data_IF_558548069868
#
_entry.id   IF_558548069868
#
_cell.length_a   1.000
_cell.length_b   1.000
_cell.length_c   1.000
_cell.angle_alpha   90.00
_cell.angle_beta   90.00
_cell.angle_gamma   90.00
#
_symmetry.space_group_name_H-M   'P 1'
#
loop_
_entity.id
_entity.type
_entity.pdbx_description
1 polymer ?
#
# COMPACT_ATOMS: atom_id res chain seq x y z
N UNK A 1 -5.76 79.46 -49.22
CA UNK A 1 -5.42 78.87 -47.56
C UNK A 1 -6.14 77.37 -47.51
N UNK A 2 -5.95 76.06 -48.00
CA UNK A 2 -4.50 75.58 -46.79
C UNK A 2 -5.50 75.24 -45.15
N UNK A 3 -6.13 74.69 -44.91
CA UNK A 3 -5.33 73.09 -44.70
C UNK A 3 -6.09 71.88 -44.37
N UNK A 4 -5.91 70.70 -45.07
CA UNK A 4 -6.30 69.38 -44.50
C UNK A 4 -7.34 68.94 -43.48
N UNK A 5 -8.25 68.54 -43.29
CA UNK A 5 -8.89 67.58 -42.74
C UNK A 5 -8.49 66.27 -42.61
N UNK A 6 -7.31 65.34 -42.60
CA UNK A 6 -7.83 63.38 -42.48
C UNK A 6 -6.56 63.12 -41.57
N UNK A 7 -6.04 63.34 -40.67
CA UNK A 7 -5.38 62.45 -39.37
C UNK A 7 -5.44 61.58 -38.27
N UNK A 8 -6.51 61.87 -37.87
CA UNK A 8 -6.53 61.23 -36.49
C UNK A 8 -6.71 59.58 -37.14
N UNK A 9 -6.29 58.72 -37.77
CA UNK A 9 -6.24 57.21 -37.81
C UNK A 9 -5.43 56.58 -38.21
N UNK A 10 -4.04 57.28 -38.37
CA UNK A 10 -2.95 57.30 -38.34
C UNK A 10 -2.15 57.05 -37.23
N UNK A 11 -2.26 57.88 -36.24
CA UNK A 11 -1.51 58.19 -34.83
C UNK A 11 -2.43 56.89 -34.18
N UNK A 12 -3.93 56.72 -34.14
CA UNK A 12 -4.13 55.53 -33.50
C UNK A 12 -3.72 54.16 -33.65
N UNK A 13 -3.40 53.73 -35.19
CA UNK A 13 -2.83 52.63 -35.66
C UNK A 13 -1.37 52.50 -35.22
N UNK A 14 -0.62 53.68 -34.93
CA UNK A 14 0.73 53.47 -34.95
C UNK A 14 0.54 53.33 -32.95
N UNK A 15 -0.20 53.86 -32.19
CA UNK A 15 -0.27 53.70 -30.88
C UNK A 15 -0.79 52.21 -30.47
N UNK A 16 -1.72 51.63 -31.20
CA UNK A 16 -2.31 50.06 -30.86
C UNK A 16 -0.83 49.30 -30.99
N UNK A 17 -0.29 49.87 -32.66
CA UNK A 17 0.90 48.76 -32.87
C UNK A 17 2.22 48.64 -31.91
N UNK A 18 2.21 49.55 -31.32
CA UNK A 18 3.34 49.96 -30.24
C UNK A 18 2.65 49.01 -28.40
N UNK A 19 1.64 49.36 -28.59
CA UNK A 19 1.25 48.35 -27.00
C UNK A 19 1.02 47.37 -27.27
N UNK A 20 0.69 46.59 -28.84
CA UNK A 20 0.94 44.95 -29.30
C UNK A 20 2.61 44.49 -29.34
N UNK A 21 3.30 45.60 -29.22
CA UNK A 21 4.61 45.35 -29.92
C UNK A 21 5.13 44.98 -28.22
N UNK A 22 4.59 46.07 -26.81
CA UNK A 22 5.21 45.73 -25.59
C UNK A 22 4.27 44.46 -25.46
N UNK A 23 3.05 44.20 -25.08
CA UNK A 23 2.50 43.01 -24.84
C UNK A 23 3.12 41.84 -25.09
N UNK A 24 3.43 41.75 -26.24
CA UNK A 24 4.18 40.49 -27.22
C UNK A 24 5.72 40.58 -26.12
N UNK A 25 6.60 41.44 -26.66
CA UNK A 25 7.95 41.57 -25.70
C UNK A 25 7.75 41.13 -24.20
N UNK A 26 6.71 41.70 -23.55
CA UNK A 26 6.44 41.12 -22.07
C UNK A 26 6.03 39.67 -21.77
N UNK A 27 5.54 39.31 -22.54
CA UNK A 27 5.53 37.82 -22.83
C UNK A 27 5.82 37.15 -23.10
N UNK A 28 7.21 37.57 -23.91
CA UNK A 28 8.81 36.47 -24.36
C UNK A 28 9.77 37.05 -22.84
N UNK A 29 9.45 38.39 -22.35
CA UNK A 29 10.54 38.73 -21.19
C UNK A 29 9.87 38.17 -20.04
N UNK A 30 8.88 38.12 -19.69
CA UNK A 30 8.01 37.45 -17.98
C UNK A 30 7.82 36.29 -17.98
N UNK A 31 6.77 36.00 -19.10
CA UNK A 31 5.59 34.68 -18.96
C UNK A 31 6.87 33.27 -19.60
N UNK A 32 7.70 33.50 -20.59
CA UNK A 32 8.12 32.36 -21.29
C UNK A 32 9.06 31.88 -20.57
N UNK A 33 10.24 32.73 -19.75
CA UNK A 33 11.56 32.40 -18.71
C UNK A 33 10.48 31.62 -17.98
N UNK A 34 9.43 31.99 -16.67
CA UNK A 34 8.97 31.37 -16.03
C UNK A 34 8.53 29.53 -16.33
N UNK A 35 8.56 29.13 -17.71
CA UNK A 35 8.12 27.88 -18.13
C UNK A 35 9.09 27.22 -18.22
N UNK A 36 10.70 28.09 -18.60
CA UNK A 36 11.55 27.53 -18.98
C UNK A 36 13.51 27.28 -17.63
N UNK A 37 12.86 27.70 -16.46
CA UNK A 37 13.33 27.21 -15.51
C UNK A 37 14.80 26.26 -15.37
N UNK A 38 14.38 24.96 -15.65
CA UNK A 38 15.85 24.11 -16.27
C UNK A 38 16.25 24.41 -17.81
N UNK A 39 16.03 24.80 -18.40
CA UNK A 39 16.85 25.55 -19.60
C UNK A 39 17.21 27.22 -19.71
N UNK A 40 17.96 27.53 -18.92
CA UNK A 40 18.49 29.17 -18.79
C UNK A 40 19.04 29.59 -20.06
N UNK A 41 20.01 28.70 -20.99
CA UNK A 41 19.65 29.18 -22.38
C UNK A 41 18.44 29.52 -23.30
N UNK A 42 17.39 28.75 -23.20
CA UNK A 42 16.35 29.28 -23.37
C UNK A 42 15.20 30.17 -23.13
N UNK A 43 15.74 30.64 -21.87
CA UNK A 43 14.95 31.67 -20.81
C UNK A 43 16.00 33.32 -21.86
N UNK A 44 17.05 32.64 -21.68
CA UNK A 44 18.22 33.93 -22.31
C UNK A 44 17.73 34.22 -24.01
N UNK A 45 17.57 33.08 -24.76
CA UNK A 45 17.20 33.82 -25.98
C UNK A 45 15.68 34.26 -26.32
N UNK A 46 14.67 33.95 -25.25
CA UNK A 46 13.52 34.30 -25.35
C UNK A 46 13.50 35.97 -24.68
N UNK A 47 14.57 36.44 -23.91
CA UNK A 47 14.76 37.91 -23.72
C UNK A 47 15.44 38.66 -24.22
N UNK A 48 16.44 38.09 -25.13
CA UNK A 48 16.86 38.48 -26.41
C UNK A 48 15.81 38.87 -27.73
N UNK A 49 14.77 37.63 -28.23
CA UNK A 49 13.68 38.01 -28.67
C UNK A 49 13.06 39.04 -28.54
N UNK A 50 12.40 39.55 -26.77
CA UNK A 50 11.78 40.59 -26.62
C UNK A 50 12.60 41.93 -26.82
N UNK A 51 13.73 42.13 -26.60
CA UNK A 51 14.45 43.49 -27.28
C UNK A 51 14.54 43.40 -28.31
N UNK A 52 14.68 42.15 -29.15
CA UNK A 52 14.65 42.01 -30.67
C UNK A 52 13.12 42.93 -31.22
N UNK A 53 11.84 42.72 -30.63
CA UNK A 53 10.67 42.90 -30.74
C UNK A 53 10.70 44.21 -30.70
N UNK A 54 10.91 45.06 -29.20
CA UNK A 54 11.04 46.20 -28.67
C UNK A 54 12.14 47.11 -30.02
N UNK A 55 12.90 46.28 -30.79
CA UNK A 55 14.09 47.14 -31.41
C UNK A 55 13.71 47.68 -33.61
N UNK A 56 13.03 46.23 -33.49
CA UNK A 56 12.73 46.09 -34.91
C UNK A 56 11.71 46.94 -35.42
N UNK A 57 12.06 48.47 -35.92
CA UNK A 57 11.37 49.22 -36.14
C UNK A 57 11.66 49.48 -37.95
N UNK A 58 12.15 48.43 -38.65
CA UNK A 58 12.43 48.55 -39.97
C UNK A 58 12.05 47.02 -40.69
N UNK A 59 11.64 46.67 -42.42
CA UNK A 59 11.34 45.93 -42.25
C UNK A 59 12.30 44.82 -42.93
N UNK A 60 13.87 45.17 -42.70
CA UNK A 60 14.91 43.58 -42.36
C UNK A 60 14.95 43.77 -41.53
N UNK A 61 14.34 44.44 -40.12
CA UNK A 61 14.92 44.24 -39.13
C UNK A 61 13.36 43.33 -38.02
N UNK A 62 12.11 43.45 -38.96
CA UNK A 62 10.96 42.92 -38.72
C UNK A 62 11.59 41.17 -39.41
N UNK A 63 12.18 41.04 -41.17
CA UNK A 63 12.27 39.88 -41.41
C UNK A 63 13.54 38.81 -40.73
N UNK A 64 14.68 39.35 -39.99
CA UNK A 64 14.83 39.00 -39.14
C UNK A 64 14.73 38.58 -37.84
N UNK A 65 13.87 39.17 -37.16
CA UNK A 65 13.06 38.71 -36.36
C UNK A 65 12.08 37.97 -36.51
N UNK A 66 10.99 38.08 -37.66
CA UNK A 66 10.38 36.65 -38.02
C UNK A 66 11.32 35.21 -37.88
N UNK A 67 12.47 35.26 -38.67
CA UNK A 67 13.45 34.05 -38.71
C UNK A 67 13.97 33.76 -37.41
N UNK A 68 14.23 34.64 -36.26
CA UNK A 68 14.41 34.39 -34.65
C UNK A 68 13.26 33.81 -34.14
N UNK A 69 12.24 34.35 -34.13
CA UNK A 69 10.74 33.30 -33.61
C UNK A 69 10.62 32.37 -34.05
N UNK A 70 10.90 31.80 -35.82
CA UNK A 70 10.70 30.75 -35.77
C UNK A 70 11.74 29.45 -35.68
N UNK A 71 13.31 30.24 -35.39
CA UNK A 71 14.46 29.27 -34.86
C UNK A 71 14.06 28.95 -33.33
N UNK A 72 13.79 29.85 -32.56
CA UNK A 72 13.15 29.72 -31.01
C UNK A 72 11.49 28.98 -31.39
N UNK A 73 10.54 28.80 -31.87
CA UNK A 73 9.40 28.35 -32.09
C UNK A 73 10.31 26.95 -32.19
N UNK A 74 10.92 26.36 -33.24
CA UNK A 74 11.96 25.51 -33.32
C UNK A 74 12.18 24.47 -32.38
N UNK A 75 12.83 25.10 -31.66
CA UNK A 75 13.91 24.63 -30.25
C UNK A 75 13.05 24.73 -28.86
N UNK A 76 11.80 25.39 -29.30
CA UNK A 76 10.94 24.96 -27.93
C UNK A 76 9.89 23.88 -28.51
N UNK A 77 9.76 23.62 -29.55
CA UNK A 77 8.72 21.66 -30.15
C UNK A 77 9.91 21.09 -29.61
N UNK A 78 11.17 21.05 -29.74
CA UNK A 78 12.44 19.91 -29.61
C UNK A 78 12.16 19.96 -28.22
N UNK A 79 12.07 20.90 -27.25
CA UNK A 79 12.46 20.91 -26.02
C UNK A 79 10.89 20.21 -25.34
N UNK A 80 9.54 20.61 -25.90
CA UNK A 80 8.58 19.61 -25.15
C UNK A 80 8.55 18.36 -25.77
N UNK A 81 8.96 18.02 -27.12
CA UNK A 81 9.09 16.52 -27.49
C UNK A 81 10.20 16.07 -26.36
N UNK A 82 10.86 16.50 -26.21
CA UNK A 82 12.17 15.85 -25.35
C UNK A 82 11.77 15.23 -24.12
N UNK A 83 10.97 16.50 -23.22
CA UNK A 83 10.44 16.30 -21.81
C UNK A 83 9.43 15.24 -21.90
N UNK A 84 8.51 15.51 -22.98
CA UNK A 84 7.05 14.50 -23.25
C UNK A 84 7.85 13.14 -23.93
N UNK A 85 8.82 13.02 -24.35
CA UNK A 85 9.84 11.67 -24.34
C UNK A 85 10.33 10.82 -22.87
N UNK A 86 10.99 11.78 -22.37
CA UNK A 86 11.41 11.68 -20.91
C UNK A 86 10.51 11.32 -20.35
N UNK A 87 9.38 11.97 -20.06
CA UNK A 87 8.08 11.70 -18.95
C UNK A 87 7.57 10.42 -19.63
N UNK A 88 7.35 10.02 -20.13
CA UNK A 88 7.41 8.45 -21.18
C UNK A 88 8.37 7.63 -20.84
N UNK A 89 9.65 7.86 -20.92
CA UNK A 89 10.58 6.56 -20.45
C UNK A 89 10.68 6.52 -19.33
N UNK A 90 10.58 7.56 -18.08
CA UNK A 90 10.18 7.53 -16.71
C UNK A 90 9.10 6.52 -16.15
N UNK A 91 8.00 6.96 -16.93
CA UNK A 91 6.82 5.84 -16.64
C UNK A 91 6.59 4.41 -17.07
N UNK A 92 7.61 4.53 -18.37
CA UNK A 92 7.89 2.94 -18.58
C UNK A 92 8.74 2.44 -17.47
N UNK A 93 9.75 3.07 -17.18
CA UNK A 93 11.07 2.73 -15.87
C UNK A 93 10.12 2.37 -14.85
N UNK A 94 9.26 3.19 -14.35
CA UNK A 94 8.12 3.14 -13.53
C UNK A 94 6.98 1.70 -13.12
N UNK A 95 6.81 1.19 -14.36
CA UNK A 95 5.64 0.01 -15.29
C UNK A 95 6.99 -0.45 -15.04
N UNK A 96 8.24 -1.02 -15.04
CA UNK A 96 8.85 -2.43 -15.05
C UNK A 96 8.75 -2.54 -13.69
N UNK A 97 9.60 -1.50 -13.18
CA UNK A 97 10.28 -1.71 -11.85
C UNK A 97 8.69 -2.35 -10.75
N UNK A 98 7.50 -2.06 -11.06
CA UNK A 98 6.29 -2.15 -10.38
C UNK A 98 5.93 -4.14 -10.53
N UNK A 99 5.80 -3.91 -12.28
CA UNK A 99 6.52 -5.37 -12.84
C UNK A 99 7.41 -6.41 -12.27
N UNK A 100 8.63 -5.83 -12.34
CA UNK A 100 9.67 -6.39 -11.65
C UNK A 100 9.21 -7.04 -10.00
N UNK A 101 8.87 -5.82 -9.45
CA UNK A 101 8.41 -6.36 -8.09
C UNK A 101 7.63 -7.04 -7.69
N UNK A 102 6.26 -7.45 -9.12
CA UNK A 102 5.18 -8.16 -8.69
C UNK A 102 5.60 -9.14 -8.89
N UNK A 103 6.78 -10.12 -9.86
CA UNK A 103 7.19 -11.08 -10.12
C UNK A 103 7.92 -11.42 -8.64
N UNK A 104 8.81 -10.89 -8.02
CA UNK A 104 9.56 -10.83 -7.13
C UNK A 104 8.61 -11.86 -6.11
N UNK A 105 7.53 -11.11 -5.78
CA UNK A 105 6.61 -11.49 -4.20
C UNK A 105 5.60 -11.89 -5.00
N UNK A 106 5.95 -13.64 -4.80
CA UNK A 106 5.27 -14.51 -5.40
C UNK A 106 4.44 -14.96 -3.89
N UNK A 107 4.71 -14.99 -2.90
CA UNK A 107 4.46 -15.23 -1.52
C UNK A 107 3.40 -14.33 -0.65
N UNK A 108 3.02 -13.11 -1.14
CA UNK A 108 2.60 -11.81 -0.71
C UNK A 108 1.61 -11.49 -1.66
N UNK A 109 0.62 -12.34 -1.70
CA UNK A 109 -0.74 -11.84 -2.24
C UNK A 109 -1.05 -10.01 -2.07
N UNK A 110 -0.98 -9.83 -0.75
CA UNK A 110 -0.74 -8.29 -0.84
C UNK A 110 -0.19 -7.34 -1.69
N UNK A 111 1.33 -7.31 -2.29
CA UNK A 111 1.73 -6.74 -2.28
C UNK A 111 1.45 -6.44 -4.31
N UNK A 112 1.25 -7.34 -4.68
CA UNK A 112 0.48 -7.72 -6.15
C UNK A 112 -0.78 -6.54 -5.97
N UNK A 113 -1.30 -6.50 -4.97
CA UNK A 113 -3.10 -5.62 -4.86
C UNK A 113 -2.41 -3.92 -4.71
N UNK A 114 -1.07 -3.98 -4.41
CA UNK A 114 -0.90 -2.88 -3.88
C UNK A 114 -0.18 -2.02 -5.53
N UNK A 115 0.51 -2.17 -6.14
CA UNK A 115 1.46 -2.96 -7.50
C UNK A 115 0.28 -2.48 -8.16
N UNK A 116 -1.17 -3.16 -8.09
CA UNK A 116 -1.62 -2.87 -9.24
C UNK A 116 -2.44 -1.18 -9.38
N UNK A 117 -2.80 -0.97 -7.83
CA UNK A 117 -3.12 0.42 -7.81
C UNK A 117 -2.60 1.55 -8.51
N UNK A 118 -1.17 1.55 -8.14
CA UNK A 118 0.28 2.20 -8.94
C UNK A 118 -0.02 1.93 -10.49
N UNK A 119 0.09 0.42 -10.79
CA UNK A 119 0.02 0.62 -12.34
C UNK A 119 -1.25 0.94 -12.96
N UNK A 120 -2.65 1.01 -12.63
CA UNK A 120 -3.75 1.44 -12.81
C UNK A 120 -3.89 3.15 -12.82
N UNK A 121 -3.05 3.99 -12.21
CA UNK A 121 -2.54 5.06 -11.81
C UNK A 121 -1.66 5.63 -13.13
N UNK A 122 -1.05 5.14 -13.20
CA UNK A 122 0.62 4.92 -13.94
C UNK A 122 0.06 4.70 -15.39
N UNK A 123 -1.10 3.96 -15.53
CA UNK A 123 -1.47 3.81 -16.98
C UNK A 123 -2.62 4.94 -17.80
N UNK A 124 -3.12 5.90 -16.79
CA UNK A 124 -3.84 6.85 -17.37
C UNK A 124 -3.21 8.33 -17.19
N UNK A 125 -3.43 9.28 -17.91
CA UNK A 125 -2.73 10.61 -18.15
C UNK A 125 -2.83 11.00 -16.52
N UNK A 126 -1.49 11.13 -16.21
CA UNK A 126 -0.93 11.33 -15.01
C UNK A 126 -1.62 12.64 -14.64
N UNK A 127 -2.04 12.78 -13.61
CA UNK A 127 -2.49 14.27 -13.27
C UNK A 127 -1.97 14.38 -11.61
N UNK A 128 -1.35 15.74 -10.81
CA UNK A 128 -1.06 15.93 -9.68
C UNK A 128 -2.07 15.14 -8.64
N UNK A 129 -3.74 15.55 -9.23
CA UNK A 129 -4.78 14.63 -8.57
C UNK A 129 -4.69 13.63 -8.34
N UNK A 130 -4.30 12.80 -9.58
CA UNK A 130 -4.11 11.16 -9.25
C UNK A 130 -3.06 10.53 -8.94
N UNK A 131 -1.92 11.38 -8.64
CA UNK A 131 -0.66 11.06 -8.17
C UNK A 131 -1.09 11.38 -6.40
N UNK A 132 -1.76 12.34 -6.15
CA UNK A 132 -2.28 12.83 -4.74
C UNK A 132 -3.07 11.88 -4.37
N UNK A 133 -4.29 11.17 -4.90
CA UNK A 133 -4.91 10.47 -4.93
C UNK A 133 -4.59 8.81 -4.56
N UNK A 134 -3.38 8.63 -5.80
CA UNK A 134 -2.68 7.31 -5.18
C UNK A 134 -1.77 7.33 -3.79
N UNK A 135 -1.13 8.26 -3.85
CA UNK A 135 -0.45 8.66 -2.38
C UNK A 135 -1.23 8.24 -1.09
N UNK A 136 -2.60 8.90 -0.99
CA UNK A 136 -3.43 8.92 0.02
C UNK A 136 -3.85 7.42 0.06
N UNK A 137 -4.30 6.92 -0.57
CA UNK A 137 -4.58 5.25 -0.96
C UNK A 137 -3.43 4.59 -0.22
N UNK A 138 -2.48 4.47 -0.96
CA UNK A 138 -1.47 3.64 -0.44
C UNK A 138 -0.63 3.90 0.71
N UNK A 139 -0.90 5.31 1.20
CA UNK A 139 -0.72 5.39 2.97
C UNK A 139 -1.81 5.38 3.72
N UNK A 140 -2.90 4.65 3.28
CA UNK A 140 -3.87 4.12 4.31
C UNK A 140 -3.50 3.12 4.16
N UNK A 141 -3.38 2.36 2.53
CA UNK A 141 -2.96 0.63 2.67
C UNK A 141 -1.92 0.25 3.42
N UNK A 142 -1.28 1.02 3.71
CA UNK A 142 0.37 0.56 4.32
C UNK A 142 0.08 0.54 5.75
N UNK A 143 -0.92 1.39 6.27
CA UNK A 143 -1.52 1.98 7.83
C UNK A 143 -1.92 0.65 8.27
N UNK A 144 -2.82 0.44 7.79
CA UNK A 144 -4.12 -0.52 8.24
C UNK A 144 -3.49 -2.27 8.14
N UNK A 145 -2.74 -2.02 7.26
CA UNK A 145 -1.26 -3.48 7.09
C UNK A 145 -0.80 -3.74 8.31
N UNK A 146 0.03 -2.56 8.21
CA UNK A 146 1.09 -2.42 9.90
C UNK A 146 0.16 -2.58 10.89
N UNK A 147 -0.93 -2.20 11.24
CA UNK A 147 -1.77 -2.41 12.19
C UNK A 147 -1.92 -4.33 12.04
N UNK A 148 -2.80 -4.87 11.16
CA UNK A 148 -3.24 -5.77 11.31
C UNK A 148 -1.63 -7.03 11.16
N UNK A 149 -1.01 -6.63 10.56
CA UNK A 149 0.56 -7.68 10.83
C UNK A 149 1.00 -7.43 11.93
N UNK A 150 1.08 -6.75 12.89
CA UNK A 150 1.13 -6.17 14.29
C UNK A 150 0.54 -7.31 14.99
N UNK A 151 -0.81 -6.79 14.97
CA UNK A 151 -1.56 -7.71 16.05
C UNK A 151 -1.98 -9.27 15.80
N UNK A 152 -1.64 -9.77 14.27
CA UNK A 152 -1.32 -10.83 13.72
C UNK A 152 0.10 -11.71 14.31
N UNK A 153 0.59 -10.84 14.75
CA UNK A 153 2.39 -11.60 14.79
C UNK A 153 1.57 -11.74 16.83
N UNK A 154 1.46 -10.70 17.67
CA UNK A 154 1.46 -10.33 18.64
C UNK A 154 0.19 -11.51 19.00
N UNK A 155 -0.72 -11.80 18.30
CA UNK A 155 -1.58 -13.20 18.81
C UNK A 155 -0.94 -14.23 18.38
N UNK A 156 0.19 -14.90 17.52
CA UNK A 156 0.41 -15.65 17.48
C UNK A 156 2.17 -15.97 18.21
N UNK A 157 2.54 -14.67 18.54
CA UNK A 157 3.27 -15.03 20.02
C UNK A 157 2.43 -15.37 21.30
N UNK A 158 1.28 -14.83 21.61
CA UNK A 158 0.53 -15.10 22.72
C UNK A 158 0.26 -16.44 22.59
N UNK A 159 -0.14 -17.28 21.53
CA UNK A 159 -0.67 -18.66 21.32
C UNK A 159 0.83 -19.63 21.96
N UNK A 160 2.03 -19.34 21.07
CA UNK A 160 3.13 -19.86 21.09
C UNK A 160 3.31 -19.59 23.35
N UNK A 161 2.82 -18.63 23.54
CA UNK A 161 3.55 -18.67 25.60
C UNK A 161 2.08 -19.57 25.72
N UNK A 162 1.37 -19.22 25.24
CA UNK A 162 0.08 -20.55 25.69
C UNK A 162 0.43 -22.19 25.75
N UNK A 163 0.78 -22.04 24.63
CA UNK A 163 1.25 -23.51 24.13
C UNK A 163 2.25 -24.05 24.63
N UNK A 164 3.42 -23.36 25.43
CA UNK A 164 4.97 -23.44 26.36
C UNK A 164 4.26 -23.60 27.64
N UNK A 165 3.03 -22.80 28.15
CA UNK A 165 2.25 -23.20 29.20
C UNK A 165 1.54 -24.56 29.47
N UNK A 166 1.02 -24.48 28.41
CA UNK A 166 0.60 -26.47 28.41
C UNK A 166 1.78 -27.40 28.50
N UNK A 167 2.52 -27.02 27.97
CA UNK A 167 3.63 -28.33 28.03
C UNK A 167 4.03 -28.16 29.40
N UNK A 168 3.93 -27.28 30.38
CA UNK A 168 4.44 -27.00 31.68
C UNK A 168 3.43 -27.72 32.37
N UNK A 169 2.26 -27.48 32.21
CA UNK A 169 1.35 -28.24 33.35
C UNK A 169 1.30 -29.69 32.85
N UNK A 170 1.60 -30.10 32.22
CA UNK A 170 1.74 -31.17 31.45
C UNK A 170 3.08 -32.21 32.35
N UNK A 171 4.11 -31.21 32.65
CA UNK A 171 5.45 -31.71 32.70
C UNK A 171 5.11 -31.93 34.78
N UNK A 172 4.25 -30.83 35.34
CA UNK A 172 4.09 -30.86 36.41
C UNK A 172 2.98 -32.01 36.56
N UNK A 173 2.01 -32.13 35.93
CA UNK A 173 1.26 -33.76 36.27
C UNK A 173 2.12 -34.96 35.68
N UNK A 174 2.57 -35.29 34.98
CA UNK A 174 3.64 -36.33 34.99
C UNK A 174 4.41 -36.25 36.57
N UNK A 175 5.35 -35.85 36.95
CA UNK A 175 5.79 -35.38 38.35
C UNK A 175 5.06 -35.76 39.11
N UNK A 176 4.09 -35.06 39.42
CA UNK A 176 2.93 -35.50 40.42
C UNK A 176 2.32 -36.61 40.31
N UNK A 177 2.15 -37.42 39.09
CA UNK A 177 1.59 -38.96 39.29
C UNK A 177 2.53 -39.83 39.42
N UNK A 178 4.16 -39.24 38.74
CA UNK A 178 5.54 -40.06 39.54
C UNK A 178 5.58 -40.25 40.88
N UNK A 179 5.84 -39.07 41.60
CA UNK A 179 5.91 -39.02 43.28
C UNK A 179 4.42 -40.11 43.48
N UNK A 180 3.02 -40.03 43.12
CA UNK A 180 2.57 -40.98 43.55
C UNK A 180 2.47 -42.60 43.10
N UNK A 181 3.57 -42.76 42.46
CA UNK A 181 3.82 -44.50 42.39
C UNK A 181 4.93 -44.44 42.98
N UNK A 182 6.17 -43.88 43.36
CA UNK A 182 6.97 -43.89 44.75
C UNK A 182 6.30 -44.51 45.94
N UNK A 183 5.36 -43.48 46.04
CA UNK A 183 4.77 -43.57 47.27
C UNK A 183 3.79 -45.07 47.35
N UNK A 184 3.18 -45.32 46.22
CA UNK A 184 2.55 -46.61 45.99
C UNK A 184 3.49 -47.78 46.41
N UNK A 185 4.42 -47.36 45.34
CA UNK A 185 5.82 -48.46 45.54
C UNK A 185 6.38 -49.06 47.17
N UNK A 186 6.42 -47.90 48.00
CA UNK A 186 6.75 -47.84 49.14
C UNK A 186 5.79 -48.56 49.68
N UNK A 187 4.76 -48.26 49.81
CA UNK A 187 3.39 -48.95 50.57
C UNK A 187 3.30 -50.24 50.06
N UNK A 188 3.47 -50.61 49.06
CA UNK A 188 3.17 -52.09 48.42
C UNK A 188 4.47 -52.67 49.29
N UNK A 189 5.82 -52.17 49.43
CA UNK A 189 7.04 -53.07 50.12
C UNK A 189 6.60 -53.47 51.65
N UNK A 190 5.92 -51.92 52.44
CA UNK A 190 5.72 -52.24 53.73
C UNK A 190 4.13 -53.25 53.75
N UNK A 191 3.38 -53.54 52.89
CA UNK A 191 2.54 -54.46 53.01
C UNK A 191 2.95 -56.12 52.76
N UNK A 192 4.24 -55.94 52.12
CA UNK A 192 4.79 -57.33 51.50
C UNK A 192 5.78 -57.86 52.56
N UNK A 193 6.13 -56.34 53.60
CA UNK A 193 7.15 -56.80 54.78
C UNK A 193 6.07 -56.61 56.43
N UNK A 194 5.33 -56.58 56.14
CA UNK A 194 4.09 -56.21 57.55
C UNK A 194 3.73 -57.39 58.41
N UNK A 195 4.35 -57.66 59.65
CA UNK A 195 4.14 -58.53 60.56
C UNK A 195 3.26 -58.61 61.55
N UNK A 196 2.32 -57.26 61.95
CA UNK A 196 0.70 -57.77 62.22
C UNK A 196 -0.37 -56.58 61.45
N UNK A 197 -1.91 -56.69 61.89
CA UNK A 197 -2.82 -56.53 60.93
C UNK A 197 -2.88 -54.78 61.27
N UNK A 198 -2.61 -54.40 62.57
CA UNK A 198 -2.28 -53.29 62.34
C UNK A 198 -1.25 -52.01 61.70
N UNK A 199 -0.18 -52.77 61.61
CA UNK A 199 0.47 -51.96 60.43
C UNK A 199 0.19 -52.13 58.87
N UNK A 200 -0.73 -52.72 58.65
CA UNK A 200 -1.67 -52.85 57.24
C UNK A 200 -2.53 -51.67 57.76
N UNK A 201 -3.03 -51.67 59.05
CA UNK A 201 -4.30 -50.45 58.91
C UNK A 201 -3.41 -49.37 58.63
N UNK A 202 -2.32 -48.66 59.02
CA UNK A 202 -1.45 -47.37 59.10
C UNK A 202 -1.03 -47.57 57.39
N UNK A 203 -0.76 -48.25 56.78
CA UNK A 203 -0.07 -48.20 54.96
C UNK A 203 -1.38 -48.07 54.45
N UNK A 204 -2.71 -49.19 54.41
CA UNK A 204 -4.41 -48.33 54.04
C UNK A 204 -4.72 -46.90 53.92
N UNK A 205 -4.36 -46.37 55.27
CA UNK A 205 -4.78 -45.29 55.68
C UNK A 205 -3.93 -44.19 54.55
N UNK A 206 -2.72 -44.53 54.93
CA UNK A 206 -1.51 -43.76 53.71
C UNK A 206 -1.92 -43.96 51.71
N UNK A 207 -2.03 -45.11 51.77
CA UNK A 207 -2.52 -45.42 50.24
C UNK A 207 -3.89 -44.72 50.25
N UNK A 208 -5.00 -44.73 50.83
CA UNK A 208 -6.56 -43.77 50.80
C UNK A 208 -5.89 -42.27 50.82
N UNK A 209 -5.36 -41.63 51.69
CA UNK A 209 -4.67 -40.71 51.22
C UNK A 209 -4.12 -40.17 50.71
N UNK A 210 -3.34 -40.65 50.02
CA UNK A 210 -2.23 -40.62 48.33
C UNK A 210 -3.22 -40.66 47.28
N UNK A 211 -4.05 -41.10 47.01
CA UNK A 211 -4.70 -41.43 46.26
C UNK A 211 -5.76 -40.63 46.04
N UNK A 212 -6.03 -39.63 47.28
CA UNK A 212 -7.24 -38.40 47.26
C UNK A 212 -6.16 -37.87 46.71
N UNK A 213 -4.95 -37.12 47.58
CA UNK A 213 -4.21 -36.39 46.45
C UNK A 213 -4.05 -36.35 45.24
N UNK A 214 -3.14 -37.57 44.55
CA UNK A 214 -3.70 -37.37 43.27
C UNK A 214 -4.78 -37.14 42.27
N UNK A 215 -6.10 -38.20 42.90
CA UNK A 215 -7.43 -37.77 42.52
C UNK A 215 -7.29 -36.11 42.40
N UNK A 216 -7.27 -35.18 43.21
CA UNK A 216 -7.00 -33.61 43.30
C UNK A 216 -6.25 -33.25 42.60
N UNK A 217 -5.00 -33.62 42.31
CA UNK A 217 -4.43 -33.14 41.12
C UNK A 217 -4.71 -33.37 40.14
N UNK A 218 -5.14 -35.04 39.78
CA UNK A 218 -5.23 -34.98 38.53
C UNK A 218 -7.02 -34.12 37.77
N UNK A 219 -8.14 -34.41 38.67
CA UNK A 219 -8.76 -33.01 38.77
C UNK A 219 -8.63 -31.70 38.33
N UNK A 220 -7.83 -30.80 38.85
CA UNK A 220 -7.26 -30.18 38.48
C UNK A 220 -6.42 -29.68 37.34
N UNK A 221 -5.85 -30.50 37.17
CA UNK A 221 -4.87 -30.61 35.76
C UNK A 221 -5.65 -30.42 34.84
N UNK A 222 -6.96 -31.54 34.85
CA UNK A 222 -7.93 -31.57 33.73
C UNK A 222 -8.59 -30.47 33.72
N UNK A 223 -8.85 -29.63 34.62
CA UNK A 223 -9.74 -28.46 34.29
C UNK A 223 -8.95 -27.38 33.69
N UNK A 224 -7.64 -27.36 34.12
CA UNK A 224 -6.67 -26.17 33.58
C UNK A 224 -5.96 -26.46 31.98
N UNK A 225 -6.05 -27.49 32.14
CA UNK A 225 -5.90 -28.56 30.29
C UNK A 225 -7.07 -28.43 29.65
N UNK A 226 -8.14 -28.20 29.84
CA UNK A 226 -9.23 -27.64 29.40
C UNK A 226 -9.40 -26.17 29.05
N UNK A 227 -9.02 -25.19 30.16
CA UNK A 227 -9.24 -23.87 30.14
C UNK A 227 -8.04 -23.84 29.01
N UNK A 228 -7.06 -24.17 28.86
CA UNK A 228 -5.86 -23.55 28.19
C UNK A 228 -5.83 -24.52 26.35
N UNK A 229 -6.97 -25.41 26.35
CA UNK A 229 -7.41 -25.52 25.28
C UNK A 229 -7.98 -24.59 24.47
N UNK A 230 -9.27 -24.50 25.55
CA UNK A 230 -10.32 -23.51 25.21
C UNK A 230 -9.88 -21.93 24.74
N UNK A 231 -8.56 -21.65 25.57
CA UNK A 231 -7.60 -20.51 24.83
C UNK A 231 -7.14 -20.49 23.79
N UNK A 232 -6.65 -21.52 23.41
CA UNK A 232 -6.16 -21.71 22.87
C UNK A 232 -7.24 -21.75 20.79
N UNK A 233 -8.20 -22.47 20.92
CA UNK A 233 -9.13 -22.70 20.20
C UNK A 233 -9.59 -21.53 19.75
N UNK A 234 -9.68 -20.11 20.76
CA UNK A 234 -10.11 -19.08 20.66
C UNK A 234 -9.17 -17.82 20.44
N UNK A 235 -8.09 -18.34 20.37
CA UNK A 235 -6.72 -17.57 19.66
C UNK A 235 -5.95 -17.81 18.34
N UNK A 236 -7.17 -19.20 18.06
CA UNK A 236 -6.51 -19.94 16.46
C UNK A 236 -7.64 -18.75 15.87
N UNK A 237 -8.73 -19.48 16.63
CA UNK A 237 -9.86 -18.23 15.97
C UNK A 237 -9.84 -17.13 15.45
N UNK A 238 -8.89 -16.29 16.56
CA UNK A 238 -8.77 -14.68 16.16
C UNK A 238 -7.55 -14.64 14.93
N UNK A 239 -6.91 -15.50 14.82
CA UNK A 239 -5.38 -15.62 14.24
C UNK A 239 -6.36 -15.72 13.15
N UNK A 240 -7.40 -16.64 12.70
CA UNK A 240 -8.04 -17.05 11.52
C UNK A 240 -9.06 -15.66 11.16
N UNK A 241 -9.44 -14.61 11.51
CA UNK A 241 -9.93 -13.85 11.40
C UNK A 241 -9.15 -12.49 11.28
N UNK A 242 -8.49 -12.81 11.86
CA UNK A 242 -7.08 -11.56 11.30
C UNK A 242 -6.47 -11.49 10.21
N UNK A 243 -6.21 -13.05 9.93
CA UNK A 243 -5.73 -13.44 8.44
C UNK A 243 -6.77 -13.07 7.39
N UNK A 244 -8.31 -13.84 7.30
CA UNK A 244 -8.76 -12.84 6.57
C UNK A 244 -9.33 -11.83 6.61
N UNK A 245 -9.73 -11.00 7.26
CA UNK A 245 -9.51 -9.41 7.78
C UNK A 245 -8.51 -8.72 6.90
N UNK A 246 -7.08 -9.36 6.58
CA UNK A 246 -6.09 -8.79 5.96
C UNK A 246 -5.89 -9.25 4.61
N UNK A 247 -6.31 -10.43 4.38
CA UNK A 247 -6.59 -10.67 2.89
C UNK A 247 -7.75 -10.01 2.57
N UNK A 248 -9.12 -9.63 2.97
CA UNK A 248 -9.61 -8.73 2.66
C UNK A 248 -10.00 -7.33 2.35
N UNK A 249 -9.27 -7.32 3.93
CA UNK A 249 -8.13 -5.29 2.86
C UNK A 249 -7.59 -5.32 1.87
N UNK A 250 -6.83 -6.45 1.25
CA UNK A 250 -6.31 -6.21 0.20
C UNK A 250 -7.38 -6.70 -0.94
N UNK A 251 -8.26 -7.22 -1.01
CA UNK A 251 -8.99 -7.02 -1.82
C UNK A 251 -10.14 -6.27 -1.96
N UNK A 252 -10.23 -4.91 -0.69
CA UNK A 252 -11.26 -4.01 -0.65
C UNK A 252 -10.90 -2.67 -1.35
N UNK A 253 -9.78 -2.80 -1.93
CA UNK A 253 -8.72 -2.02 -2.59
C UNK A 253 -9.85 -2.12 -4.46
N UNK A 254 -10.50 -3.02 -4.46
CA UNK A 254 -11.30 -3.32 -5.84
C UNK A 254 -12.45 -2.70 -6.16
N UNK A 255 -12.98 -2.10 -4.31
CA UNK A 255 -14.39 -1.45 -4.83
C UNK A 255 -13.88 0.21 -4.40
N UNK A 256 -14.73 1.08 -4.86
CA UNK A 256 -15.16 2.49 -4.98
C UNK A 256 -15.27 2.85 -3.74
N UNK A 257 -14.50 3.42 -2.51
CA UNK A 257 -14.90 3.58 -0.94
C UNK A 257 -16.21 4.66 -1.13
N UNK A 258 -16.25 5.30 -1.88
CA UNK A 258 -16.82 7.04 -1.99
C UNK A 258 -18.32 6.36 -2.47
N UNK A 259 -18.55 4.97 -3.43
CA UNK A 259 -20.08 4.81 -3.58
C UNK A 259 -20.37 3.35 -3.45
N UNK A 260 -19.70 2.82 -2.60
CA UNK A 260 -19.58 1.21 -2.26
C UNK A 260 -19.93 0.33 -3.88
N UNK A 261 -19.44 1.03 -4.72
CA UNK A 261 -19.63 -0.06 -6.18
C UNK A 261 -18.24 -0.69 -6.70
N UNK A 262 -18.52 -1.26 -7.50
CA UNK A 262 -16.90 -1.55 -8.19
C UNK A 262 -16.36 -1.02 -8.62
N UNK A 263 -14.95 -0.78 -8.13
CA UNK A 263 -14.49 0.15 -8.75
C UNK A 263 -13.66 -0.48 -10.60
N UNK A 264 -13.60 0.45 -11.69
CA UNK A 264 -13.47 0.11 -13.12
C UNK A 264 -13.09 -1.66 -13.46
N UNK A 265 -11.77 -2.13 -11.91
CA UNK A 265 -11.01 -3.60 -12.69
C UNK A 265 -12.29 -4.55 -11.73
N UNK A 266 -12.79 -4.10 -10.58
CA UNK A 266 -13.92 -4.61 -10.09
C UNK A 266 -15.52 -5.24 -11.02
N UNK A 267 -15.55 -4.15 -12.12
CA UNK A 267 -16.84 -4.17 -12.93
C UNK A 267 -16.08 -5.36 -14.06
N UNK A 268 -15.04 -4.72 -14.44
CA UNK A 268 -13.92 -6.01 -15.56
C UNK A 268 -13.55 -7.60 -15.38
N UNK A 269 -13.76 -7.55 -14.16
CA UNK A 269 -13.48 -8.94 -13.43
C UNK A 269 -14.86 -9.91 -13.16
N UNK A 270 -15.80 -9.16 -12.68
CA UNK A 270 -17.22 -9.38 -12.52
C UNK A 270 -17.69 -9.55 -13.92
N UNK A 271 -17.38 -8.80 -15.25
CA UNK A 271 -17.76 -8.97 -16.19
C UNK A 271 -17.06 -10.09 -17.11
N UNK A 272 -15.62 -10.45 -16.62
CA UNK A 272 -14.69 -11.54 -17.39
C UNK A 272 -15.38 -12.92 -16.96
N UNK A 273 -15.72 -12.76 -15.20
CA UNK A 273 -16.66 -14.03 -14.92
C UNK A 273 -17.66 -14.39 -14.97
N UNK A 274 -18.54 -13.35 -15.82
CA UNK A 274 -19.82 -13.73 -16.12
C UNK A 274 -19.79 -13.91 -17.20
N UNK A 275 -19.02 -13.55 -18.57
CA UNK A 275 -18.38 -13.92 -19.73
C UNK A 275 -18.32 -15.50 -19.93
N UNK A 276 -17.27 -15.97 -18.78
CA UNK A 276 -16.63 -17.26 -18.84
C UNK A 276 -17.82 -18.40 -18.29
N UNK A 277 -18.95 -17.43 -17.36
CA UNK A 277 -19.88 -18.78 -16.79
C UNK A 277 -20.99 -18.54 -18.17
N UNK A 278 -21.24 -17.43 -18.80
CA UNK A 278 -22.30 -17.71 -19.50
C UNK A 278 -21.64 -18.68 -21.01
N UNK A 279 -20.52 -18.49 -21.15
CA UNK A 279 -19.80 -19.27 -21.63
C UNK A 279 -20.17 -20.72 -22.15
N UNK A 280 -19.61 -21.16 -20.67
CA UNK A 280 -19.90 -22.26 -20.15
C UNK A 280 -21.50 -22.98 -20.03
N UNK A 281 -22.40 -22.06 -19.86
CA UNK A 281 -23.31 -22.41 -19.63
C UNK A 281 -24.38 -22.08 -21.07
N UNK A 282 -24.01 -22.02 -22.52
CA UNK A 282 -24.56 -21.47 -23.82
C UNK A 282 -25.94 -20.73 -23.17
N UNK A 283 -25.88 -19.21 -22.47
CA UNK A 283 -26.95 -18.47 -22.10
C UNK A 283 -26.53 -17.57 -22.62
N UNK A 284 -27.07 -16.74 -23.73
CA UNK A 284 -26.87 -15.43 -23.97
C UNK A 284 -26.58 -14.38 -22.86
N UNK A 285 -25.94 -13.29 -22.99
CA UNK A 285 -25.63 -12.45 -21.32
C UNK A 285 -26.88 -11.32 -21.48
#
# INVERSE_FOLDING_TARGET
ASAAAARPTSESSAELSEELREVFAYTLDVLIPTQLLDEPELAADARALAHKIRTATSRPAMDGLQASVKRFAFRLELLAEDRAELRNGLLKLLQLLIENVGELVVEDRWLSGQIEIVRDIVAGPLSIRSISDAESRLKEVIFKQGQLKHSLNEARENLKQMLAGFVDHLAEFADSTSEYHDKIEVCADRISNAEDISQLEDVLAEVIRETQIIQLNAQRSRDELRAAKQSVEEAEKRIGELQAELDKASTLVRHDQLTGALNRRGLEEAFAKETARSQRRKSTL
#
